data_IF_104306560112
#
_entry.id   IF_104306560112
#
_cell.length_a   1.000
_cell.length_b   1.000
_cell.length_c   1.000
_cell.angle_alpha   90.00
_cell.angle_beta   90.00
_cell.angle_gamma   90.00
#
_symmetry.space_group_name_H-M   'P 1'
#
loop_
_entity.id
_entity.type
_entity.pdbx_description
1 polymer ?
#
# COMPACT_ATOMS: atom_id res chain seq x y z
N UNK A 1 43.91 21.58 36.07
CA UNK A 1 42.76 21.02 35.64
C UNK A 1 41.52 20.94 35.36
N UNK A 2 41.82 21.70 33.49
CA UNK A 2 40.41 22.33 32.78
C UNK A 2 40.64 21.97 31.80
N UNK A 3 39.99 21.01 31.26
CA UNK A 3 40.17 20.88 29.67
C UNK A 3 39.10 19.29 29.05
N UNK A 4 39.44 18.08 29.87
CA UNK A 4 39.37 17.34 29.17
C UNK A 4 37.43 16.65 28.94
N UNK A 5 37.15 17.79 31.00
CA UNK A 5 35.54 17.18 30.51
C UNK A 5 34.77 17.77 29.56
N UNK A 6 34.93 19.06 29.49
CA UNK A 6 34.27 19.77 28.12
C UNK A 6 34.24 18.77 26.70
N UNK A 7 35.56 18.56 26.25
CA UNK A 7 36.01 18.00 25.09
C UNK A 7 35.33 16.24 25.30
N UNK A 8 34.81 15.93 26.49
CA UNK A 8 34.50 14.32 26.70
C UNK A 8 32.90 15.01 26.19
N UNK A 9 31.85 16.07 26.67
CA UNK A 9 30.93 16.53 26.83
C UNK A 9 30.42 16.97 25.22
N UNK A 10 31.20 17.59 24.53
CA UNK A 10 31.51 18.19 23.10
C UNK A 10 31.07 16.54 22.26
N UNK A 11 32.39 15.62 22.11
CA UNK A 11 32.30 14.44 21.77
C UNK A 11 31.28 13.66 21.77
N UNK A 12 30.09 13.78 23.57
CA UNK A 12 28.94 12.85 23.39
C UNK A 12 28.24 13.80 22.78
N UNK A 13 28.17 15.15 23.11
CA UNK A 13 26.70 16.04 21.86
C UNK A 13 26.96 15.40 20.86
N UNK A 14 27.84 15.48 19.92
CA UNK A 14 28.34 14.93 18.66
C UNK A 14 27.72 13.45 18.08
N UNK A 15 28.39 12.81 19.15
CA UNK A 15 27.53 11.35 19.10
C UNK A 15 26.23 10.97 18.54
N UNK A 16 25.47 11.90 19.78
CA UNK A 16 23.96 11.90 20.22
C UNK A 16 23.39 13.05 18.72
N UNK A 17 24.43 13.75 18.55
CA UNK A 17 23.52 14.04 17.01
C UNK A 17 23.29 13.55 16.57
N UNK A 18 24.40 12.92 16.15
CA UNK A 18 24.71 11.50 14.71
C UNK A 18 23.70 10.93 15.04
N UNK A 19 23.33 10.35 16.55
CA UNK A 19 22.49 8.96 16.77
C UNK A 19 21.43 9.88 16.28
N UNK A 20 21.08 11.03 16.40
CA UNK A 20 19.85 11.64 16.23
C UNK A 20 19.32 11.92 14.18
N UNK A 21 20.18 12.44 13.97
CA UNK A 21 20.12 12.56 12.44
C UNK A 21 19.95 11.10 11.63
N UNK A 22 20.79 9.95 12.25
CA UNK A 22 20.38 9.14 11.77
C UNK A 22 19.24 8.17 11.97
N UNK A 23 18.65 7.92 12.79
CA UNK A 23 17.42 7.86 13.46
C UNK A 23 16.04 8.69 12.77
N UNK A 24 16.45 9.74 12.60
CA UNK A 24 15.54 11.05 11.46
C UNK A 24 15.99 10.55 10.25
N UNK A 25 17.05 10.05 9.72
CA UNK A 25 17.00 10.20 8.14
C UNK A 25 16.36 8.13 8.27
N UNK A 26 16.75 7.06 9.22
CA UNK A 26 15.53 5.97 8.83
C UNK A 26 14.34 6.47 8.72
N UNK A 27 13.80 7.28 9.45
CA UNK A 27 12.29 7.40 10.00
C UNK A 27 12.07 8.49 8.80
N UNK A 28 12.62 8.89 7.75
CA UNK A 28 12.24 9.84 6.65
C UNK A 28 11.70 9.35 5.93
N UNK A 29 11.94 8.00 5.50
CA UNK A 29 11.64 6.98 4.57
C UNK A 29 10.79 5.52 4.80
N UNK A 30 9.74 5.85 5.62
CA UNK A 30 8.66 4.82 6.35
C UNK A 30 8.04 4.16 4.67
N UNK A 31 8.70 3.98 3.86
CA UNK A 31 8.50 3.36 2.66
C UNK A 31 8.73 1.60 3.05
N UNK A 32 7.67 1.01 3.65
CA UNK A 32 7.51 -0.14 3.73
C UNK A 32 7.71 -1.40 2.44
N UNK A 33 8.84 -2.10 2.18
CA UNK A 33 9.47 -2.65 0.52
C UNK A 33 9.08 -4.16 1.32
N UNK A 34 8.42 -4.68 0.96
CA UNK A 34 7.72 -5.71 0.85
C UNK A 34 8.48 -6.84 -0.43
N UNK A 35 8.07 -7.90 -1.12
CA UNK A 35 8.43 -8.57 -2.08
C UNK A 35 7.35 -8.71 -2.76
N UNK A 36 7.83 -8.35 -4.38
CA UNK A 36 6.65 -8.63 -5.50
C UNK A 36 6.42 -10.20 -5.48
N UNK A 37 5.19 -10.24 -5.64
CA UNK A 37 5.02 -12.02 -6.18
C UNK A 37 3.89 -11.37 -7.99
N UNK A 38 4.07 -12.35 -8.61
CA UNK A 38 3.87 -11.95 -10.21
C UNK A 38 2.35 -11.72 -9.81
N UNK A 39 1.43 -12.21 -9.68
CA UNK A 39 0.06 -12.04 -9.84
C UNK A 39 -0.61 -11.13 -9.35
N UNK A 40 -0.67 -9.90 -10.35
CA UNK A 40 -1.20 -8.88 -10.08
C UNK A 40 -2.20 -8.59 -11.00
N UNK A 41 -3.61 -7.92 -11.23
CA UNK A 41 -4.59 -7.80 -11.48
C UNK A 41 -5.49 -6.56 -11.50
N UNK A 42 -5.39 -5.59 -12.59
CA UNK A 42 -6.09 -4.12 -13.13
C UNK A 42 -7.57 -4.50 -13.45
N UNK A 43 -8.51 -3.89 -12.59
CA UNK A 43 -9.43 -4.22 -12.62
C UNK A 43 -10.38 -2.51 -12.94
N UNK A 44 -11.60 -2.46 -13.93
CA UNK A 44 -11.92 -1.06 -14.36
C UNK A 44 -13.31 -1.29 -13.68
N UNK A 45 -14.49 -0.25 -14.02
CA UNK A 45 -15.88 -0.40 -13.53
C UNK A 45 -16.27 -1.60 -14.11
N UNK A 46 -16.86 -2.45 -12.97
CA UNK A 46 -17.53 -3.83 -13.64
C UNK A 46 -17.55 -4.68 -12.56
N UNK A 47 -18.33 -5.54 -12.97
CA UNK A 47 -18.40 -6.50 -12.11
C UNK A 47 -18.12 -8.53 -12.51
N UNK A 48 -17.13 -8.67 -11.54
CA UNK A 48 -15.61 -9.92 -12.29
C UNK A 48 -16.14 -11.01 -11.57
N UNK A 49 -15.91 -11.91 -11.95
CA UNK A 49 -15.93 -13.62 -11.47
C UNK A 49 -14.72 -13.94 -10.76
N UNK A 50 -14.62 -14.09 -9.42
CA UNK A 50 -13.21 -14.43 -8.66
C UNK A 50 -12.93 -15.93 -8.78
N UNK A 51 -13.57 -16.68 -10.05
CA UNK A 51 -13.19 -18.20 -9.99
C UNK A 51 -12.71 -17.77 -11.46
N UNK A 52 -13.20 -16.78 -12.12
CA UNK A 52 -12.45 -16.67 -13.58
C UNK A 52 -11.11 -15.90 -13.72
N UNK A 53 -10.79 -15.08 -12.54
CA UNK A 53 -9.94 -14.23 -12.15
C UNK A 53 -8.74 -15.01 -11.62
N UNK A 54 -9.00 -16.21 -11.26
CA UNK A 54 -8.49 -17.18 -9.91
C UNK A 54 -8.35 -16.47 -8.70
N UNK A 55 -8.81 -15.51 -8.21
CA UNK A 55 -8.33 -14.65 -6.83
C UNK A 55 -8.86 -15.95 -5.79
N UNK A 56 -7.85 -15.89 -5.23
CA UNK A 56 -7.91 -16.77 -3.74
C UNK A 56 -6.64 -15.64 -2.79
N UNK A 57 -6.95 -15.81 -1.61
CA UNK A 57 -6.31 -14.96 -0.11
C UNK A 57 -6.34 -13.80 -0.01
N UNK A 58 -5.33 -13.11 0.19
CA UNK A 58 -5.66 -12.15 0.78
C UNK A 58 -4.58 -10.70 -0.26
N UNK A 59 -5.51 -9.78 -0.87
CA UNK A 59 -4.48 -8.66 -1.92
C UNK A 59 -4.42 -7.24 -1.01
N UNK A 60 -3.46 -7.10 -1.64
CA UNK A 60 -3.46 -5.43 -1.42
C UNK A 60 -4.72 -4.99 -2.83
N UNK A 61 -5.43 -4.05 -2.33
CA UNK A 61 -6.36 -3.13 -3.08
C UNK A 61 -5.59 -1.96 -3.14
N UNK A 62 -5.63 -1.11 -4.16
CA UNK A 62 -5.23 0.14 -4.70
C UNK A 62 -5.75 0.88 -5.60
N UNK A 63 -6.50 2.05 -5.42
CA UNK A 63 -7.19 2.52 -6.60
C UNK A 63 -5.95 3.48 -7.56
N UNK A 64 -5.37 3.59 -8.78
CA UNK A 64 -4.52 3.39 -9.50
C UNK A 64 -4.96 4.86 -10.35
N UNK A 65 -6.12 4.93 -10.08
CA UNK A 65 -6.85 6.13 -11.13
C UNK A 65 -8.10 6.42 -10.30
N UNK A 66 -8.89 6.95 -10.46
CA UNK A 66 -10.22 7.76 -10.14
C UNK A 66 -10.70 7.48 -8.54
N UNK A 67 -11.87 7.85 -8.32
CA UNK A 67 -12.18 7.32 -6.83
C UNK A 67 -13.59 6.52 -6.85
N UNK A 68 -13.83 5.61 -6.59
CA UNK A 68 -15.03 4.55 -5.86
C UNK A 68 -14.99 3.61 -5.03
N UNK A 69 -15.67 2.51 -5.11
CA UNK A 69 -16.10 1.56 -4.36
C UNK A 69 -15.87 0.01 -4.85
N UNK A 70 -15.35 -0.64 -3.96
CA UNK A 70 -14.76 -1.83 -4.19
C UNK A 70 -15.79 -2.88 -2.91
N UNK A 71 -17.24 -3.85 -3.77
CA UNK A 71 -17.34 -4.59 -3.27
C UNK A 71 -17.09 -6.05 -3.55
N UNK A 72 -17.14 -7.45 -2.31
CA UNK A 72 -17.12 -8.33 -2.31
C UNK A 72 -18.42 -8.98 -2.14
N UNK A 73 -18.81 -9.74 -3.43
CA UNK A 73 -20.39 -10.51 -3.17
C UNK A 73 -20.37 -11.55 -3.25
N UNK A 74 -21.38 -12.47 -2.38
CA UNK A 74 -21.86 -13.73 -2.82
C UNK A 74 -22.94 -14.03 -3.75
N UNK A 75 -22.32 -14.44 -4.42
CA UNK A 75 -23.11 -14.16 -6.03
C UNK A 75 -23.39 -12.96 -6.34
N UNK A 76 -24.68 -12.87 -6.90
CA UNK A 76 -25.03 -11.32 -8.11
C UNK A 76 -25.90 -10.60 -7.17
N UNK A 77 -25.91 -10.80 -5.65
CA UNK A 77 -26.71 -9.48 -5.02
C UNK A 77 -26.66 -9.74 -3.66
N UNK A 78 -25.74 -10.29 -2.77
CA UNK A 78 -25.50 -10.11 -1.50
C UNK A 78 -24.06 -10.07 -0.98
N UNK A 79 -24.04 -8.34 -0.87
CA UNK A 79 -22.97 -7.89 -0.40
C UNK A 79 -22.26 -8.28 0.92
N UNK A 80 -20.88 -8.63 1.16
CA UNK A 80 -20.14 -9.09 1.95
C UNK A 80 -19.42 -7.89 2.58
N UNK A 81 -18.77 -7.27 1.58
CA UNK A 81 -18.25 -5.96 2.54
C UNK A 81 -18.23 -4.75 1.29
N UNK A 82 -18.15 -3.48 1.25
CA UNK A 82 -17.83 -2.50 0.79
C UNK A 82 -16.70 -1.95 1.20
N UNK A 83 -15.69 -1.13 0.41
CA UNK A 83 -14.51 -0.26 0.79
C UNK A 83 -14.72 0.85 -0.57
N UNK A 84 -14.32 1.60 0.25
CA UNK A 84 -14.59 2.95 -0.85
C UNK A 84 -12.83 3.19 -0.79
N UNK A 85 -12.24 3.90 -2.11
CA UNK A 85 -10.82 3.98 -2.82
C UNK A 85 -10.96 5.24 -3.36
N UNK A 86 -9.72 5.68 -3.38
CA UNK A 86 -9.06 6.97 -4.08
C UNK A 86 -7.55 6.65 -4.32
N UNK A 87 -7.41 7.57 -5.55
CA UNK A 87 -6.24 7.26 -6.30
C UNK A 87 -5.43 8.54 -5.39
N UNK A 88 -5.53 9.42 -4.23
CA UNK A 88 -4.53 9.91 -3.56
C UNK A 88 -3.09 8.94 -2.87
N UNK A 89 -3.51 8.29 -2.47
CA UNK A 89 -2.45 7.04 -1.91
C UNK A 89 -1.38 6.92 -3.05
N UNK A 90 -1.95 5.92 -4.38
CA UNK A 90 -1.50 6.06 -5.17
C UNK A 90 -0.27 7.50 -6.38
N UNK A 91 -1.28 8.37 -6.09
CA UNK A 91 -0.40 9.83 -6.41
C UNK A 91 0.62 9.90 -5.54
N UNK A 92 0.40 9.75 -4.21
CA UNK A 92 1.12 10.52 -3.64
C UNK A 92 2.83 9.50 -3.01
N UNK A 93 2.16 7.74 -3.27
CA UNK A 93 3.21 7.06 -3.63
C UNK A 93 4.10 7.31 -4.55
N UNK A 94 3.52 7.46 -5.82
CA UNK A 94 4.11 8.01 -7.10
C UNK A 94 5.63 8.93 -7.14
N UNK A 95 5.04 10.06 -6.20
CA UNK A 95 5.53 11.54 -5.92
C UNK A 95 6.89 10.92 -5.01
N UNK A 96 6.67 10.19 -4.44
CA UNK A 96 7.63 9.59 -2.75
C UNK A 96 8.95 8.57 -3.20
N UNK A 97 8.43 7.81 -4.00
CA UNK A 97 8.71 6.30 -4.50
C UNK A 97 10.19 6.65 -5.39
N UNK A 98 11.14 5.76 -5.34
CA UNK A 98 12.18 5.61 -6.34
C UNK A 98 11.57 5.00 -7.50
N UNK A 99 11.53 4.93 -8.99
CA UNK A 99 10.98 4.32 -9.62
C UNK A 99 11.03 3.11 -9.80
N UNK A 100 11.90 2.12 -9.08
CA UNK A 100 12.69 0.92 -8.83
C UNK A 100 11.70 -0.03 -7.54
N UNK A 101 10.89 0.98 -7.04
CA UNK A 101 10.51 0.37 -5.60
C UNK A 101 8.54 0.96 -5.63
N UNK A 102 8.10 1.49 -6.65
CA UNK A 102 6.60 2.24 -7.31
C UNK A 102 5.68 0.89 -6.32
N UNK A 103 5.69 -0.22 -7.24
CA UNK A 103 4.86 -1.36 -6.94
C UNK A 103 4.93 -1.87 -5.39
N UNK A 104 6.63 -1.91 -5.03
CA UNK A 104 6.54 -2.02 -3.37
C UNK A 104 6.01 -1.62 -2.62
N UNK A 105 5.86 -0.34 -2.60
CA UNK A 105 5.49 0.54 -1.70
C UNK A 105 3.31 0.63 -1.62
N UNK A 106 3.14 0.26 -2.82
CA UNK A 106 1.56 0.09 -3.08
C UNK A 106 1.18 -0.42 -2.39
N UNK A 107 1.80 -2.00 -2.97
CA UNK A 107 1.27 -3.17 -1.72
C UNK A 107 1.28 -3.08 -0.54
N UNK A 108 2.36 -2.45 0.34
CA UNK A 108 2.47 -2.41 1.45
C UNK A 108 1.45 -1.24 2.34
N UNK A 109 1.32 -0.34 1.80
CA UNK A 109 0.45 0.99 2.05
C UNK A 109 -1.63 1.24 1.96
N UNK A 110 -1.10 -0.30 0.88
CA UNK A 110 -3.12 -0.58 0.02
C UNK A 110 -3.43 -1.30 1.21
N UNK A 111 -4.39 -1.03 0.80
CA UNK A 111 -5.82 -1.81 1.67
C UNK A 111 -5.94 -2.87 1.67
N UNK A 112 -5.91 -3.97 2.72
CA UNK A 112 -5.74 -5.41 2.49
C UNK A 112 -7.16 -6.07 2.53
N UNK A 113 -7.55 -6.90 1.86
CA UNK A 113 -8.40 -7.42 1.52
C UNK A 113 -8.50 -9.21 1.03
N UNK A 114 -9.42 -9.53 2.41
CA UNK A 114 -9.13 -11.28 1.98
C UNK A 114 -10.35 -11.52 1.33
N UNK A 115 -10.05 -12.16 0.61
CA UNK A 115 -10.73 -12.82 -1.08
C UNK A 115 -11.43 -14.54 -0.13
N UNK A 116 -12.18 -14.32 0.38
CA UNK A 116 -12.46 -16.26 0.81
C UNK A 116 -13.08 -16.92 0.27
N UNK A 117 -13.66 -17.97 0.05
CA UNK A 117 -14.45 -19.28 -0.62
C UNK A 117 -15.84 -18.56 -0.49
N UNK A 118 -16.02 -18.16 0.04
CA UNK A 118 -17.77 -17.52 0.22
C UNK A 118 -17.85 -16.16 -0.68
N UNK A 119 -16.98 -15.54 -1.77
CA UNK A 119 -16.91 -14.45 -2.66
C UNK A 119 -16.81 -15.50 -3.46
N UNK A 120 -17.53 -15.02 -4.87
CA UNK A 120 -18.23 -15.25 -6.09
C UNK A 120 -17.72 -14.34 -6.85
N UNK A 121 -17.95 -12.82 -6.46
CA UNK A 121 -17.46 -11.92 -8.05
C UNK A 121 -16.89 -10.23 -6.83
N UNK A 122 -16.34 -9.84 -7.69
CA UNK A 122 -15.69 -8.07 -7.16
C UNK A 122 -16.72 -7.29 -7.74
N UNK A 123 -16.98 -6.56 -7.27
CA UNK A 123 -17.86 -5.60 -8.16
C UNK A 123 -16.59 -3.71 -7.66
N UNK A 124 -16.54 -3.42 -9.16
CA UNK A 124 -15.64 -2.20 -8.83
C UNK A 124 -16.49 -1.24 -9.44
N UNK A 125 -16.87 -0.23 -9.03
CA UNK A 125 -18.00 1.17 -9.19
C UNK A 125 -17.57 2.29 -8.64
N UNK A 126 -17.00 2.84 -9.57
CA UNK A 126 -16.86 4.05 -9.01
C UNK A 126 -17.04 5.48 -10.31
N UNK A 127 -16.09 6.81 -10.37
CA UNK A 127 -16.16 7.34 -11.49
C UNK A 127 -15.62 6.71 -12.50
N UNK A 128 -15.44 7.74 -13.98
CA UNK A 128 -15.71 6.83 -15.25
C UNK A 128 -13.76 6.36 -15.28
N UNK A 129 -12.96 6.96 -15.05
CA UNK A 129 -11.83 6.42 -14.95
C UNK A 129 -11.40 5.59 -13.91
N UNK A 130 -12.65 5.08 -12.99
CA UNK A 130 -11.69 4.18 -11.88
C UNK A 130 -11.87 2.99 -12.22
N UNK A 131 -9.95 2.83 -11.34
CA UNK A 131 -9.36 1.54 -11.67
C UNK A 131 -8.25 1.23 -10.52
N UNK A 132 -9.19 -0.30 -9.79
CA UNK A 132 -8.09 -0.38 -9.27
C UNK A 132 -7.27 -2.01 -9.66
N UNK A 133 -5.83 -1.86 -8.88
CA UNK A 133 -4.62 -2.90 -8.70
C UNK A 133 -4.84 -3.65 -7.63
N UNK A 134 -5.13 -4.92 -7.97
CA UNK A 134 -4.97 -6.36 -7.02
C UNK A 134 -4.00 -6.56 -7.20
N UNK A 135 -3.09 -6.66 -5.78
CA UNK A 135 -1.66 -7.56 -5.92
C UNK A 135 -1.59 -8.81 -4.55
N UNK A 136 -1.17 -9.20 -5.09
CA UNK A 136 -1.71 -10.64 -4.29
C UNK A 136 -0.51 -11.08 -2.96
N UNK A 137 -0.63 -11.31 -1.77
CA UNK A 137 -0.10 -11.43 -0.95
C UNK A 137 0.50 -12.91 -0.41
#
# INVERSE_FOLDING_TARGET
>A
MKNNFSKIFLVVFIIIAFVTVGVFLINKDNVRVGFETDEEVVLQNGTYSVEELKLNGTYAVVAIAGNGDVSQLTGESKELSKETFNDELYKDIQKRAPKHMENHIIYEEGTKVNIEKSVKSIRVQGDDLFKIKLIKR
#
